data_IF_275708809638
#
_entry.id   IF_275708809638
#
_cell.length_a   1.000
_cell.length_b   1.000
_cell.length_c   1.000
_cell.angle_alpha   90.00
_cell.angle_beta   90.00
_cell.angle_gamma   90.00
#
_symmetry.space_group_name_H-M   'P 1'
#
loop_
_entity.id
_entity.type
_entity.pdbx_description
1 polymer ?
#
# COMPACT_ATOMS: atom_id res chain seq x y z
N UNK A 1 -4.10 27.75 0.59
CA UNK A 1 -3.40 26.86 2.03
C UNK A 1 -4.77 25.92 1.65
N UNK A 2 -4.44 24.91 1.79
CA UNK A 2 -5.58 23.34 1.85
C UNK A 2 -5.56 23.20 3.23
N UNK A 3 -6.34 23.16 3.78
CA UNK A 3 -6.73 22.60 5.19
C UNK A 3 -5.80 21.32 5.50
N UNK A 4 -4.65 21.80 5.88
CA UNK A 4 -3.91 20.73 5.96
C UNK A 4 -4.07 19.52 7.49
N UNK A 5 -4.91 20.08 8.15
CA UNK A 5 -5.20 19.04 9.31
C UNK A 5 -5.82 17.68 8.51
N UNK A 6 -6.64 18.05 7.41
CA UNK A 6 -8.34 17.27 6.84
C UNK A 6 -7.76 16.27 6.11
N UNK A 7 -6.50 16.86 5.46
CA UNK A 7 -5.46 16.02 4.18
C UNK A 7 -4.78 15.44 4.92
N UNK A 8 -4.06 15.75 5.72
CA UNK A 8 -2.88 14.90 6.61
C UNK A 8 -4.03 13.72 7.40
N UNK A 9 -4.90 14.24 8.20
CA UNK A 9 -5.72 12.93 8.71
C UNK A 9 -6.27 11.60 8.03
N UNK A 10 -6.84 12.33 7.19
CA UNK A 10 -7.61 11.66 5.99
C UNK A 10 -6.08 10.74 5.65
N UNK A 11 -5.05 10.87 4.82
CA UNK A 11 -4.25 10.17 4.13
C UNK A 11 -3.54 9.08 5.58
N UNK A 12 -3.32 9.86 6.84
CA UNK A 12 -2.85 8.72 7.82
C UNK A 12 -3.50 7.90 8.05
N UNK A 13 -4.73 8.23 7.97
CA UNK A 13 -5.77 7.14 8.75
C UNK A 13 -6.32 5.88 7.43
N UNK A 14 -5.90 6.44 6.50
CA UNK A 14 -5.77 5.19 5.63
C UNK A 14 -4.03 4.32 5.20
N UNK A 15 -3.55 5.40 5.73
CA UNK A 15 -2.29 4.40 5.51
C UNK A 15 -2.51 3.36 7.13
N UNK A 16 -2.76 4.44 8.35
CA UNK A 16 -3.20 3.16 9.62
C UNK A 16 -4.04 2.03 9.11
N UNK A 17 -5.21 2.56 8.44
CA UNK A 17 -5.79 1.19 8.05
C UNK A 17 -5.58 0.27 7.00
N UNK A 18 -4.53 0.54 6.23
CA UNK A 18 -3.77 -0.37 5.57
C UNK A 18 -2.58 -1.29 6.06
N UNK A 19 -2.29 -0.63 7.38
CA UNK A 19 -0.88 -1.42 8.27
C UNK A 19 -1.52 -2.53 9.51
N UNK A 20 -2.97 -1.83 9.78
CA UNK A 20 -3.67 -2.76 10.55
C UNK A 20 -4.25 -4.14 9.45
N UNK A 21 -4.82 -3.72 8.50
CA UNK A 21 -5.60 -4.52 7.01
C UNK A 21 -4.19 -5.51 7.15
N UNK A 22 -3.19 -5.79 6.92
CA UNK A 22 -2.35 -6.33 6.45
C UNK A 22 -1.50 -7.15 7.40
N UNK A 23 -1.33 -6.78 8.83
CA UNK A 23 -1.20 -7.22 10.09
C UNK A 23 -2.02 -8.57 10.41
N UNK A 24 -3.74 -8.12 10.34
CA UNK A 24 -4.82 -8.84 10.17
C UNK A 24 -4.31 -9.80 9.85
N UNK A 25 -4.09 -9.68 8.04
CA UNK A 25 -4.26 -10.46 7.04
C UNK A 25 -3.17 -11.79 7.11
N UNK A 26 -1.92 -10.88 7.78
CA UNK A 26 -0.52 -11.72 8.00
C UNK A 26 -0.88 -12.55 9.20
N UNK A 27 -1.37 -12.46 10.49
CA UNK A 27 -1.96 -12.90 11.10
C UNK A 27 -3.05 -14.66 11.06
N UNK A 28 -3.94 -14.08 9.95
CA UNK A 28 -4.84 -14.94 9.29
C UNK A 28 -3.68 -16.24 8.20
N UNK A 29 -3.19 -15.41 7.37
CA UNK A 29 -2.31 -16.23 6.74
C UNK A 29 -1.03 -17.25 7.24
N UNK A 30 -0.41 -16.36 8.46
CA UNK A 30 0.23 -17.23 9.62
C UNK A 30 -0.71 -18.38 10.20
N UNK A 31 -1.75 -18.67 10.54
CA UNK A 31 -2.54 -19.76 11.28
C UNK A 31 -2.91 -20.38 10.24
N UNK A 32 -3.34 -20.21 9.10
CA UNK A 32 -3.04 -21.15 7.49
C UNK A 32 -2.15 -22.09 7.43
N UNK A 33 -0.80 -21.25 7.44
CA UNK A 33 0.45 -22.02 7.21
C UNK A 33 0.70 -22.78 8.80
N UNK A 34 0.42 -22.22 9.33
CA UNK A 34 0.73 -23.42 11.10
C UNK A 34 -0.48 -23.90 10.99
N UNK A 35 -1.18 -24.27 10.26
CA UNK A 35 -2.62 -25.31 10.38
C UNK A 35 -2.12 -26.84 9.46
N UNK A 36 -1.25 -25.96 8.34
CA UNK A 36 -0.72 -27.06 6.78
C UNK A 36 0.62 -27.60 6.97
N UNK A 37 1.36 -26.41 7.54
CA UNK A 37 2.83 -27.12 8.34
C UNK A 37 3.05 -27.88 9.74
N UNK A 38 1.90 -27.70 10.49
CA UNK A 38 1.78 -28.69 11.84
C UNK A 38 2.39 -30.08 11.87
N UNK A 39 1.54 -30.59 10.65
CA UNK A 39 2.11 -32.67 11.29
C UNK A 39 3.59 -32.75 10.51
N UNK A 40 4.03 -31.73 9.89
CA UNK A 40 5.23 -32.06 9.48
C UNK A 40 6.58 -31.99 10.69
N UNK A 41 6.55 -31.54 11.80
CA UNK A 41 7.40 -31.67 13.00
C UNK A 41 6.72 -32.67 13.83
N UNK A 42 5.28 -32.80 13.51
CA UNK A 42 4.90 -33.80 14.56
C UNK A 42 5.14 -35.22 13.96
N UNK A 43 4.89 -35.56 12.55
CA UNK A 43 4.71 -36.86 12.34
C UNK A 43 6.09 -36.93 11.88
N UNK A 44 7.14 -36.24 11.09
CA UNK A 44 8.00 -36.85 10.12
C UNK A 44 9.79 -36.22 11.29
N UNK A 45 9.31 -35.92 12.20
CA UNK A 45 10.73 -35.59 12.58
C UNK A 45 11.28 -36.44 13.63
N UNK A 46 12.15 -36.89 14.15
CA UNK A 46 12.82 -37.41 15.45
C UNK A 46 12.84 -36.98 16.70
N UNK A 47 12.69 -37.55 17.70
CA UNK A 47 12.58 -37.20 18.98
C UNK A 47 13.50 -35.91 19.65
N UNK A 48 14.59 -35.80 19.22
CA UNK A 48 15.96 -35.04 19.35
C UNK A 48 15.52 -33.48 18.15
N UNK A 49 15.27 -34.04 16.95
CA UNK A 49 15.35 -32.75 16.05
C UNK A 49 14.10 -32.21 16.77
N UNK A 50 12.49 -32.67 17.01
CA UNK A 50 11.18 -32.60 17.40
C UNK A 50 11.41 -31.38 18.35
N UNK A 51 12.58 -31.74 19.70
CA UNK A 51 12.50 -30.67 20.66
C UNK A 51 13.55 -29.51 19.97
N UNK A 52 14.52 -29.72 19.54
CA UNK A 52 15.60 -28.59 19.08
C UNK A 52 14.66 -27.74 18.12
N UNK A 53 13.75 -28.48 17.39
CA UNK A 53 12.90 -26.73 17.00
C UNK A 53 11.64 -26.55 17.45
N UNK A 54 11.25 -26.82 18.45
CA UNK A 54 10.20 -26.18 19.63
C UNK A 54 10.73 -25.51 20.41
N UNK A 55 12.28 -25.62 21.00
CA UNK A 55 13.29 -24.80 21.56
C UNK A 55 14.11 -23.54 20.86
N UNK A 56 14.25 -23.92 19.08
CA UNK A 56 14.54 -22.72 18.68
C UNK A 56 13.47 -22.12 18.26
N UNK A 57 11.68 -22.44 18.23
CA UNK A 57 10.52 -21.71 17.94
C UNK A 57 10.35 -20.43 18.85
N UNK A 58 10.23 -21.05 20.47
CA UNK A 58 10.34 -20.34 21.54
C UNK A 58 11.36 -18.98 21.74
N UNK A 59 13.00 -19.66 21.08
CA UNK A 59 13.54 -18.69 21.54
C UNK A 59 13.43 -17.44 20.09
N UNK A 60 13.37 -17.79 19.06
CA UNK A 60 13.37 -17.14 17.69
C UNK A 60 11.79 -15.78 17.40
N UNK A 61 10.54 -16.11 18.35
CA UNK A 61 9.60 -15.79 18.43
C UNK A 61 9.71 -14.57 18.54
N UNK A 62 10.13 -14.50 19.35
CA UNK A 62 10.30 -12.47 20.01
C UNK A 62 11.06 -11.62 18.33
N UNK A 63 12.08 -12.50 17.83
CA UNK A 63 12.84 -11.76 16.75
C UNK A 63 11.85 -11.83 15.46
N UNK A 64 10.75 -12.57 15.39
CA UNK A 64 9.94 -13.27 14.34
C UNK A 64 8.95 -11.98 14.56
N UNK A 65 8.50 -11.89 15.89
CA UNK A 65 7.45 -10.75 16.35
C UNK A 65 8.02 -9.66 16.17
N UNK A 66 9.49 -9.27 16.53
CA UNK A 66 9.88 -8.01 16.00
C UNK A 66 10.04 -7.68 14.43
N UNK A 67 10.75 -8.39 14.13
CA UNK A 67 10.24 -8.36 12.38
C UNK A 67 9.33 -8.18 11.51
N UNK A 68 7.90 -8.67 11.92
CA UNK A 68 6.94 -8.70 11.62
C UNK A 68 6.12 -7.28 11.81
N UNK A 69 6.08 -6.64 13.01
CA UNK A 69 5.20 -5.58 13.90
C UNK A 69 5.43 -4.62 14.08
N UNK A 70 6.93 -4.38 14.04
CA UNK A 70 7.66 -3.41 14.24
C UNK A 70 6.75 -2.23 13.56
N UNK A 71 6.94 -1.18 14.62
CA UNK A 71 5.57 0.61 13.67
C UNK A 71 6.28 0.94 13.16
N UNK A 72 8.29 0.64 13.07
CA UNK A 72 8.87 1.37 12.32
C UNK A 72 9.93 1.36 10.85
N UNK A 73 10.10 -0.10 11.45
CA UNK A 73 10.87 -1.21 10.66
C UNK A 73 10.46 -2.57 10.36
N UNK A 74 9.07 -2.86 10.75
CA UNK A 74 8.85 -3.97 10.77
C UNK A 74 8.22 -4.28 9.50
N UNK A 75 7.88 -5.68 8.83
CA UNK A 75 7.22 -6.00 7.77
C UNK A 75 5.87 -5.20 7.10
N UNK A 76 5.13 -5.26 8.22
CA UNK A 76 3.97 -5.73 7.64
C UNK A 76 4.04 -3.58 7.72
N UNK A 77 4.32 -2.81 8.36
CA UNK A 77 4.89 -1.23 8.02
C UNK A 77 5.14 -0.94 6.68
N UNK A 78 6.59 -1.69 6.37
CA UNK A 78 6.98 -1.45 4.83
C UNK A 78 5.68 -1.78 3.65
N UNK A 79 5.35 -2.32 4.13
CA UNK A 79 3.65 -3.33 3.36
C UNK A 79 3.29 -2.39 3.04
N UNK A 80 2.77 -1.39 4.22
CA UNK A 80 1.67 -0.54 4.26
C UNK A 80 2.12 0.43 3.31
N UNK A 81 3.33 0.95 3.54
CA UNK A 81 3.72 2.09 3.04
C UNK A 81 4.02 1.83 1.16
N UNK A 82 4.02 0.96 0.76
CA UNK A 82 4.68 0.51 -0.38
C UNK A 82 3.00 0.59 -0.97
N UNK A 83 1.77 -0.30 -0.49
CA UNK A 83 0.55 0.03 -1.13
C UNK A 83 0.14 0.93 -0.87
N UNK A 84 0.15 2.01 0.26
CA UNK A 84 -0.41 3.52 0.45
C UNK A 84 0.65 4.30 -0.61
N UNK A 85 1.40 4.30 -1.38
CA UNK A 85 2.49 5.14 -2.51
C UNK A 85 1.67 4.39 -3.62
N UNK A 86 1.61 2.98 -3.54
CA UNK A 86 0.96 2.60 -4.88
C UNK A 86 -0.60 2.90 -5.61
N UNK A 87 -1.46 3.03 -4.00
CA UNK A 87 -2.64 3.33 -4.36
C UNK A 87 -3.28 4.83 -4.47
N UNK A 88 -2.39 5.28 -4.08
CA UNK A 88 -2.01 7.10 -4.37
C UNK A 88 -1.86 7.19 -5.74
N UNK A 89 -0.64 6.82 -5.98
CA UNK A 89 -0.09 7.27 -7.37
C UNK A 89 -0.73 6.72 -8.42
N UNK A 90 -1.92 5.73 -8.58
CA UNK A 90 -2.98 5.56 -9.61
C UNK A 90 -4.27 6.37 -9.47
N UNK A 91 -4.16 7.40 -8.32
CA UNK A 91 -5.15 8.55 -8.83
C UNK A 91 -4.44 9.75 -10.00
N UNK A 92 -2.73 9.96 -9.68
CA UNK A 92 -2.07 10.25 -10.39
C UNK A 92 -1.81 10.49 -11.62
N UNK A 93 -1.96 8.43 -11.99
CA UNK A 93 -1.39 7.86 -13.48
C UNK A 93 -2.59 8.23 -14.47
N UNK A 94 -4.04 8.10 -14.03
CA UNK A 94 -5.00 8.60 -14.66
C UNK A 94 -4.53 10.01 -15.26
N UNK A 95 -3.80 11.07 -14.83
CA UNK A 95 -3.43 12.60 -15.43
C UNK A 95 -2.53 12.06 -16.14
N UNK A 96 -1.29 11.24 -16.34
CA UNK A 96 -0.49 10.65 -16.90
C UNK A 96 -1.04 10.15 -18.50
N UNK A 97 -1.76 9.59 -18.24
CA UNK A 97 -2.32 8.73 -19.00
C UNK A 97 -3.28 9.65 -20.48
N UNK A 98 -3.61 10.70 -19.66
CA UNK A 98 -4.68 11.57 -20.49
C UNK A 98 -3.37 12.98 -20.87
N UNK A 99 -2.25 13.04 -20.28
CA UNK A 99 -1.15 13.95 -21.00
C UNK A 99 -0.70 12.64 -22.14
N UNK A 100 -0.66 11.51 -21.96
CA UNK A 100 0.30 10.55 -23.15
C UNK A 100 -0.63 10.42 -24.18
N UNK A 101 -1.81 10.47 -24.08
CA UNK A 101 -2.79 10.10 -25.02
C UNK A 101 -2.86 11.24 -26.54
N UNK A 102 -2.28 12.47 -26.34
CA UNK A 102 -2.61 14.07 -26.72
C UNK A 102 -0.92 13.65 -27.84
N UNK A 103 0.32 13.60 -27.68
CA UNK A 103 1.54 13.41 -28.53
C UNK A 103 1.01 11.99 -29.28
N UNK A 104 0.64 10.67 -28.20
CA UNK A 104 0.28 9.63 -28.74
C UNK A 104 -0.62 9.26 -30.18
N UNK A 105 -1.64 10.83 -30.19
CA UNK A 105 -2.63 10.67 -31.06
C UNK A 105 -2.22 11.81 -32.46
N UNK A 106 -1.33 12.75 -31.88
CA UNK A 106 -0.86 13.86 -33.22
C UNK A 106 0.47 12.80 -33.93
N UNK A 107 1.24 12.50 -33.01
CA UNK A 107 2.10 11.73 -34.19
C UNK A 107 2.35 9.98 -34.19
N UNK A 108 1.14 9.86 -33.85
CA UNK A 108 0.56 8.02 -34.33
C UNK A 108 1.76 6.91 -33.19
N UNK A 109 2.37 7.70 -32.24
CA UNK A 109 3.24 7.04 -31.30
C UNK A 109 4.17 7.83 -30.85
N UNK A 110 4.75 7.68 -29.35
CA UNK A 110 5.76 8.34 -28.85
C UNK A 110 6.69 7.47 -28.47
N UNK A 111 7.76 7.43 -28.31
CA UNK A 111 9.01 7.04 -27.81
C UNK A 111 8.89 6.86 -26.40
N UNK A 112 9.65 5.57 -25.88
CA UNK A 112 9.54 4.79 -24.61
C UNK A 112 10.32 6.19 -23.61
N UNK A 113 11.32 6.63 -23.72
CA UNK A 113 11.89 7.37 -22.90
C UNK A 113 11.12 8.62 -22.45
N UNK A 114 9.91 9.33 -23.91
CA UNK A 114 9.13 10.32 -23.62
C UNK A 114 8.04 10.14 -23.10
N UNK A 115 7.08 8.38 -23.04
CA UNK A 115 6.06 8.21 -22.49
C UNK A 115 6.58 7.93 -20.96
N UNK A 116 7.43 7.63 -20.40
CA UNK A 116 7.72 7.72 -19.33
C UNK A 116 8.14 8.59 -18.70
N UNK A 117 9.02 10.16 -19.45
CA UNK A 117 8.74 11.09 -18.84
C UNK A 117 7.52 11.83 -18.21
N UNK A 118 6.41 11.22 -19.37
CA UNK A 118 5.17 12.26 -19.59
C UNK A 118 4.20 10.97 -18.42
N UNK A 119 4.49 9.83 -17.72
CA UNK A 119 4.12 9.20 -16.77
C UNK A 119 4.62 9.99 -15.72
N UNK A 120 5.51 9.69 -15.12
CA UNK A 120 6.50 9.75 -14.17
C UNK A 120 6.65 11.30 -13.58
N UNK A 121 5.98 12.27 -14.36
CA UNK A 121 6.10 13.68 -13.85
C UNK A 121 5.18 13.81 -13.23
N UNK A 122 3.64 13.65 -13.58
CA UNK A 122 2.43 13.91 -12.47
C UNK A 122 2.34 12.99 -11.72
N UNK A 123 3.04 11.82 -11.43
CA UNK A 123 3.03 10.97 -10.53
C UNK A 123 4.06 11.17 -9.37
N UNK A 124 5.21 11.25 -9.87
CA UNK A 124 6.13 12.60 -8.76
C UNK A 124 5.74 13.74 -8.27
N UNK A 125 5.18 14.69 -9.19
CA UNK A 125 4.75 15.70 -8.47
C UNK A 125 3.19 16.22 -7.52
N UNK A 126 2.35 15.09 -8.05
CA UNK A 126 1.21 14.97 -6.79
C UNK A 126 1.13 14.00 -5.86
N UNK A 127 2.56 13.18 -5.94
CA UNK A 127 3.47 12.21 -4.53
C UNK A 127 3.71 13.10 -3.36
N UNK A 128 4.38 14.55 -3.69
CA UNK A 128 4.97 15.10 -3.34
C UNK A 128 4.50 15.88 -1.83
N UNK A 129 2.84 16.27 -1.97
CA UNK A 129 2.14 16.80 -0.95
C UNK A 129 1.56 15.31 -0.11
N UNK A 130 0.96 13.95 -0.74
CA UNK A 130 1.11 13.26 0.35
C UNK A 130 2.10 12.40 1.24
N UNK A 131 3.30 12.29 0.40
CA UNK A 131 4.54 11.99 0.91
C UNK A 131 5.01 13.10 2.60
N UNK A 132 4.58 14.64 2.23
CA UNK A 132 4.68 15.62 3.19
C UNK A 132 3.89 15.35 4.36
N UNK A 133 2.67 14.77 4.29
CA UNK A 133 1.65 14.62 5.12
C UNK A 133 1.92 13.05 5.73
N UNK A 134 2.22 12.11 5.41
CA UNK A 134 2.42 11.36 5.63
C UNK A 134 3.86 10.93 6.72
N UNK A 135 4.71 10.13 5.65
CA UNK A 135 6.16 10.14 5.57
C UNK A 135 7.06 11.29 6.28
N UNK A 136 7.27 12.73 5.94
CA UNK A 136 8.01 13.62 6.40
C UNK A 136 7.72 13.46 8.16
N UNK A 137 9.30 13.70 8.87
CA UNK A 137 9.39 13.49 10.57
C UNK A 137 8.89 12.27 11.26
N UNK A 138 8.84 11.41 10.26
CA UNK A 138 7.79 10.14 11.00
C UNK A 138 6.50 9.96 11.29
N UNK A 139 5.57 11.62 10.49
CA UNK A 139 4.53 11.78 11.27
C UNK A 139 3.04 10.92 11.22
N UNK A 140 3.05 9.48 10.67
CA UNK A 140 2.46 9.20 10.06
C UNK A 140 2.37 8.14 11.80
N UNK A 141 3.55 8.10 12.46
CA UNK A 141 3.52 7.28 13.54
C UNK A 141 2.95 8.25 14.97
N UNK A 142 2.68 9.61 15.04
CA UNK A 142 1.48 10.40 15.63
C UNK A 142 0.36 9.98 15.43
N UNK A 143 0.31 9.66 14.05
CA UNK A 143 -1.18 9.60 14.25
C UNK A 143 -2.10 8.18 14.63
N UNK A 144 -1.23 6.93 13.93
CA UNK A 144 -1.01 6.08 15.04
C UNK A 144 -1.18 5.84 16.05
N UNK A 145 -0.75 6.06 16.88
CA UNK A 145 -1.01 6.53 18.26
C UNK A 145 -2.28 6.94 19.00
N UNK A 146 -2.77 8.22 17.87
CA UNK A 146 -3.84 8.83 17.87
C UNK A 146 -5.15 7.89 18.22
N UNK A 147 -5.01 7.11 16.35
CA UNK A 147 -6.60 6.29 16.03
C UNK A 147 -6.02 4.75 16.59
N UNK A 148 -5.14 4.09 17.50
CA UNK A 148 -5.20 2.99 18.24
C UNK A 148 -6.41 3.59 19.44
N UNK A 149 -6.37 4.78 19.60
CA UNK A 149 -7.10 5.29 21.04
C UNK A 149 -8.53 5.49 21.05
N UNK A 150 -9.19 5.28 19.23
CA UNK A 150 -10.40 5.46 18.81
C UNK A 150 -11.65 4.30 19.19
N UNK A 151 -12.81 4.32 18.93
CA UNK A 151 -13.57 3.37 18.78
C UNK A 151 -13.60 2.70 18.04
N UNK A 152 -14.39 1.59 17.86
CA UNK A 152 -14.66 0.80 17.30
C UNK A 152 -15.24 1.00 15.90
N UNK A 153 -15.99 1.99 16.23
CA UNK A 153 -17.15 2.48 15.24
C UNK A 153 -16.21 3.53 14.08
N UNK A 154 -15.13 3.80 14.66
CA UNK A 154 -13.84 4.87 13.90
C UNK A 154 -13.70 3.59 13.12
N UNK A 155 -12.48 2.68 13.59
CA UNK A 155 -11.97 1.76 12.94
C UNK A 155 -12.72 1.15 11.51
N UNK A 156 -13.66 1.11 11.98
CA UNK A 156 -14.97 0.74 11.37
C UNK A 156 -15.08 1.11 10.00
N UNK A 157 -15.48 2.85 10.52
CA UNK A 157 -15.90 3.54 9.48
C UNK A 157 -14.61 3.92 8.51
N UNK A 158 -13.08 3.86 8.76
CA UNK A 158 -11.84 3.96 8.00
C UNK A 158 -11.98 2.95 7.12
N UNK A 159 -11.75 1.56 8.28
CA UNK A 159 -11.72 0.78 6.89
C UNK A 159 -12.56 0.85 5.91
N UNK A 160 -13.73 1.13 5.40
CA UNK A 160 -14.51 0.88 4.71
C UNK A 160 -14.01 1.67 3.95
N UNK A 161 -14.01 3.16 4.24
CA UNK A 161 -13.14 4.27 3.23
C UNK A 161 -11.82 3.71 3.04
N UNK A 162 -11.32 3.15 3.62
CA UNK A 162 -9.58 2.80 2.77
C UNK A 162 -10.01 1.75 1.71
N UNK A 163 -10.63 0.83 2.08
CA UNK A 163 -11.30 0.05 0.70
C UNK A 163 -12.23 0.71 -0.59
N UNK A 164 -12.71 1.50 -0.43
CA UNK A 164 -13.34 2.60 -1.72
C UNK A 164 -11.95 3.56 -1.97
N UNK A 165 -11.01 3.58 -1.45
CA UNK A 165 -10.16 4.35 -1.74
C UNK A 165 -9.32 3.60 -2.44
N UNK A 166 -8.78 2.28 -2.14
CA UNK A 166 -7.82 1.37 -3.00
C UNK A 166 -8.70 1.39 -4.39
N UNK A 167 -9.81 0.26 -3.81
CA UNK A 167 -11.24 0.26 -5.20
C UNK A 167 -10.49 1.76 -6.50
N UNK A 168 -10.87 2.24 -6.18
CA UNK A 168 -11.29 3.63 -6.43
C UNK A 168 -10.00 4.21 -7.29
N UNK A 169 -8.39 3.50 -6.78
CA UNK A 169 -7.04 4.04 -7.14
C UNK A 169 -6.93 3.12 -8.30
N UNK A 170 -7.68 1.72 -8.27
CA UNK A 170 -7.46 0.38 -9.43
C UNK A 170 -8.35 1.21 -10.49
N UNK A 171 -9.87 1.44 -10.39
CA UNK A 171 -10.79 2.37 -11.17
C UNK A 171 -9.96 3.61 -11.84
N UNK A 172 -9.30 3.93 -11.45
CA UNK A 172 -9.06 5.52 -12.26
C UNK A 172 -7.27 4.98 -12.76
N UNK A 173 -6.73 3.92 -12.80
CA UNK A 173 -5.06 3.21 -13.19
C UNK A 173 -6.17 2.67 -14.69
N UNK A 174 -7.12 1.81 -14.77
CA UNK A 174 -7.91 1.55 -15.44
C UNK A 174 -8.64 2.14 -16.86
N UNK A 175 -9.23 3.19 -15.88
CA UNK A 175 -9.77 4.04 -16.87
C UNK A 175 -9.37 5.39 -17.37
N UNK A 176 -7.85 5.57 -16.95
CA UNK A 176 -6.60 6.32 -17.62
C UNK A 176 -6.48 5.89 -18.73
N UNK A 177 -5.97 4.27 -18.90
CA UNK A 177 -5.69 3.89 -20.23
C UNK A 177 -6.44 4.07 -21.14
N UNK A 178 -8.30 3.71 -21.12
CA UNK A 178 -9.40 4.17 -21.55
C UNK A 178 -9.37 5.74 -21.97
N UNK A 179 -8.82 6.49 -21.13
CA UNK A 179 -8.78 8.08 -21.27
C UNK A 179 -7.82 8.43 -22.36
N UNK A 180 -6.24 7.56 -22.52
CA UNK A 180 -5.46 7.68 -23.51
C UNK A 180 -5.85 7.23 -24.80
N UNK A 181 -6.49 6.44 -24.60
CA UNK A 181 -6.74 5.72 -26.24
C UNK A 181 -8.20 6.85 -26.58
N UNK A 182 -9.04 7.38 -25.89
CA UNK A 182 -9.91 8.51 -26.36
C UNK A 182 -9.41 9.56 -26.66
N UNK A 183 -8.48 10.43 -25.83
CA UNK A 183 -7.61 11.73 -26.23
C UNK A 183 -6.57 11.21 -27.59
N UNK A 184 -6.23 9.84 -27.70
CA UNK A 184 -4.84 9.67 -28.91
C UNK A 184 -6.41 9.65 -29.84
N UNK A 185 -7.40 9.23 -30.28
CA UNK A 185 -8.15 9.25 -31.40
C UNK A 185 -8.71 10.78 -31.42
N UNK A 186 -9.33 11.61 -30.76
CA UNK A 186 -9.40 12.71 -30.81
C UNK A 186 -8.24 13.61 -31.40
N UNK A 187 -6.78 13.41 -31.43
CA UNK A 187 -6.07 14.16 -31.93
C UNK A 187 -5.28 13.54 -32.66
N UNK A 188 -5.98 12.23 -33.35
CA UNK A 188 -6.10 11.82 -34.79
C UNK A 188 -6.28 12.19 -36.54
N UNK A 189 -6.79 12.79 -35.89
CA UNK A 189 -8.22 13.71 -37.25
C UNK A 189 -6.98 14.97 -37.32
#
# INVERSE_FOLDING_TARGET
MINSNNFEYFLNAIHYCLWIGDMTFGDFMGRVVNVLLSPIPKYLFTKEYKKKYYERRQREQKNIDKFFYDEESGYHIGWAHHWFGYFYSCYSIFLSFVLLGIPDGMFGGVNLIVAMAIIALPIGLCYIPAYRAVFSKDRYLKYFKQFEKEDEQWHKKWKRITWVFCIGSVVFAIGGIFAMWGVSLLFRE
#
